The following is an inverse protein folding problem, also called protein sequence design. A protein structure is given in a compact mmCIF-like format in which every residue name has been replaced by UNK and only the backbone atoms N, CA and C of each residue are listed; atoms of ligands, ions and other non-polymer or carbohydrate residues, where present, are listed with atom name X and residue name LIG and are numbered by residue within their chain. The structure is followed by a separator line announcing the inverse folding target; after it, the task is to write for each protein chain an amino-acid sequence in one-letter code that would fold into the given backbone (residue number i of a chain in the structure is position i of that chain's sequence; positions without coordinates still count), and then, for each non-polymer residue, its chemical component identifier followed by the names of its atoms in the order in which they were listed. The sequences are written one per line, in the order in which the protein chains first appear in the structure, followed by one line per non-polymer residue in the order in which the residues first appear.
data_IF_783862631504
#
_entry.id   IF_783862631504
#
_cell.length_a   1.000
_cell.length_b   1.000
_cell.length_c   1.000
_cell.angle_alpha   90.00
_cell.angle_beta   90.00
_cell.angle_gamma   90.00
#
_symmetry.space_group_name_H-M   'P 1'
#
loop_
_entity.id
_entity.type
_entity.pdbx_description
1 polymer ?
#
# COMPACT_ATOMS: atom_id res chain seq x y z
N UNK A 1 -18.43 15.47 -7.97
CA UNK A 1 -19.20 14.60 -8.20
C UNK A 1 -20.69 14.68 -8.56
N UNK A 2 -20.71 13.38 -9.32
CA UNK A 2 -21.92 13.24 -9.68
C UNK A 2 -22.89 11.90 -9.05
N UNK A 3 -23.77 11.80 -8.62
CA UNK A 3 -24.30 10.59 -8.16
C UNK A 3 -25.43 10.49 -8.87
N UNK A 4 -25.32 8.93 -9.29
CA UNK A 4 -27.03 8.69 -10.25
C UNK A 4 -28.34 9.22 -9.11
N UNK A 5 -29.59 9.72 -9.58
CA UNK A 5 -30.60 10.11 -9.37
C UNK A 5 -31.16 8.84 -8.68
N UNK A 6 -31.15 7.69 -8.96
CA UNK A 6 -31.40 6.81 -8.24
C UNK A 6 -30.69 6.35 -6.87
N UNK A 7 -29.73 6.95 -6.56
CA UNK A 7 -29.20 6.71 -5.44
C UNK A 7 -29.80 6.63 -3.97
N UNK A 8 -29.27 5.70 -2.79
CA UNK A 8 -30.07 5.45 -1.81
C UNK A 8 -29.68 6.92 -1.05
N UNK A 9 -28.59 7.75 -1.79
CA UNK A 9 -28.02 9.08 -0.67
C UNK A 9 -29.26 9.52 -0.63
N UNK A 10 -29.84 9.85 -1.71
CA UNK A 10 -31.54 10.91 -1.60
C UNK A 10 -32.66 10.61 -1.00
N UNK A 11 -32.64 9.17 -0.38
CA UNK A 11 -33.48 8.70 -0.16
C UNK A 11 -33.34 8.67 1.57
N UNK A 12 -32.19 8.74 2.25
CA UNK A 12 -31.57 8.47 3.64
C UNK A 12 -31.14 10.15 3.58
N UNK A 13 -31.70 10.64 4.65
CA UNK A 13 -31.31 11.91 5.10
C UNK A 13 -30.20 12.32 5.40
N UNK A 14 -29.71 11.54 6.39
CA UNK A 14 -27.91 11.17 7.09
C UNK A 14 -27.35 10.84 6.11
N UNK A 15 -27.22 9.86 5.14
CA UNK A 15 -26.87 9.92 3.96
C UNK A 15 -26.48 11.50 2.69
N UNK A 16 -27.71 11.86 2.75
CA UNK A 16 -27.94 13.22 2.16
C UNK A 16 -27.01 15.03 2.92
N UNK A 17 -27.03 14.59 3.64
CA UNK A 17 -25.99 15.21 4.71
C UNK A 17 -24.94 15.24 4.80
N UNK A 18 -24.50 13.63 4.83
CA UNK A 18 -22.75 13.45 5.12
C UNK A 18 -22.58 13.91 3.32
N UNK A 19 -23.21 13.52 2.52
CA UNK A 19 -23.01 13.63 1.01
C UNK A 19 -22.47 15.46 1.09
N UNK A 20 -22.90 16.25 1.39
CA UNK A 20 -23.53 17.66 1.42
C UNK A 20 -22.00 18.07 2.37
N UNK A 21 -22.00 17.60 3.61
CA UNK A 21 -21.11 18.04 4.57
C UNK A 21 -19.70 17.89 3.76
N UNK A 22 -19.19 16.16 3.29
CA UNK A 22 -18.05 15.63 2.33
C UNK A 22 -17.79 17.03 1.61
N UNK A 23 -18.92 17.07 0.50
CA UNK A 23 -18.14 18.26 -0.28
C UNK A 23 -18.21 19.68 -0.08
N UNK A 24 -18.46 20.38 0.96
CA UNK A 24 -18.09 21.70 1.70
C UNK A 24 -16.65 21.13 1.86
N UNK A 25 -16.19 19.99 2.41
CA UNK A 25 -14.95 19.77 2.80
C UNK A 25 -14.36 19.56 1.81
N UNK A 26 -14.16 18.47 0.98
CA UNK A 26 -13.69 19.13 -0.40
C UNK A 26 -13.22 20.01 -1.32
N UNK A 27 -14.42 20.82 -1.22
CA UNK A 27 -13.86 22.24 -1.47
C UNK A 27 -12.80 23.30 -0.92
N UNK A 28 -13.57 23.06 0.37
CA UNK A 28 -12.40 23.74 1.44
C UNK A 28 -11.17 23.35 1.39
N UNK A 29 -10.53 22.26 1.40
CA UNK A 29 -9.27 21.44 1.20
C UNK A 29 -8.79 21.46 -0.08
N UNK A 30 -9.68 21.95 -0.90
CA UNK A 30 -9.21 21.37 -2.55
C UNK A 30 -7.67 21.26 -2.71
N UNK A 31 -7.09 22.30 -2.38
CA UNK A 31 -5.53 22.23 -2.95
C UNK A 31 -4.79 20.97 -2.31
N UNK A 32 -5.06 20.36 -1.06
CA UNK A 32 -4.40 19.50 -0.50
C UNK A 32 -5.45 17.87 -1.04
N UNK A 33 -6.01 18.25 -1.42
CA UNK A 33 -7.04 17.09 -2.03
C UNK A 33 -6.76 16.69 -3.30
N UNK A 34 -6.72 18.03 -3.88
CA UNK A 34 -5.62 17.38 -5.83
C UNK A 34 -4.11 17.04 -5.47
N UNK A 35 -3.60 17.52 -4.32
CA UNK A 35 -2.25 16.86 -4.07
C UNK A 35 -2.02 15.72 -3.62
N UNK A 36 -3.17 14.88 -2.73
CA UNK A 36 -3.18 13.54 -3.35
C UNK A 36 -3.51 12.85 -4.38
N UNK A 37 -4.44 13.57 -4.97
CA UNK A 37 -4.29 12.92 -6.26
C UNK A 37 -3.32 12.89 -7.03
N UNK A 38 -2.75 13.71 -7.27
CA UNK A 38 -1.73 14.17 -8.43
C UNK A 38 -0.39 13.72 -7.81
N UNK A 39 -0.02 13.10 -6.55
CA UNK A 39 1.08 12.71 -5.78
C UNK A 39 1.76 11.34 -7.20
N UNK A 40 3.08 11.41 -7.32
CA UNK A 40 3.01 10.03 -7.98
C UNK A 40 2.92 8.80 -7.07
N UNK A 41 2.44 8.11 -8.06
CA UNK A 41 2.51 6.61 -8.01
C UNK A 41 3.93 5.72 -8.11
N UNK A 42 4.08 6.00 -7.04
CA UNK A 42 5.38 4.93 -6.92
C UNK A 42 5.41 3.80 -6.42
N UNK A 43 4.38 3.21 -6.43
CA UNK A 43 4.58 1.34 -6.68
C UNK A 43 2.87 1.43 -7.92
N UNK A 44 3.46 0.32 -9.06
CA UNK A 44 2.75 -0.11 -9.99
C UNK A 44 2.50 -1.74 -9.77
N UNK A 45 1.32 -1.84 -9.92
CA UNK A 45 0.71 -3.46 -10.00
C UNK A 45 0.39 -3.65 -11.52
N UNK A 46 0.58 -4.97 -11.78
CA UNK A 46 0.98 -5.63 -13.28
C UNK A 46 -0.61 -5.64 -13.61
N UNK A 47 -1.65 -5.22 -14.02
CA UNK A 47 -2.42 -5.60 -15.02
C UNK A 47 -2.50 -6.64 -16.32
N UNK A 48 -2.23 -7.43 -15.83
CA UNK A 48 -1.66 -8.26 -17.45
C UNK A 48 -3.12 -8.46 -18.24
N UNK A 49 -2.90 -7.95 -19.85
CA UNK A 49 -4.27 -8.77 -20.34
C UNK A 49 -4.30 -10.05 -20.58
N UNK A 50 -3.10 -10.82 -21.05
CA UNK A 50 -2.75 -11.91 -21.16
C UNK A 50 -3.28 -12.98 -20.06
N UNK A 51 -2.91 -12.60 -18.42
CA UNK A 51 -3.27 -13.28 -18.13
C UNK A 51 -5.15 -13.10 -17.42
N UNK A 52 -5.41 -11.85 -17.69
CA UNK A 52 -6.75 -11.51 -17.37
C UNK A 52 -7.32 -12.43 -18.54
N UNK A 53 -7.20 -13.41 -19.49
CA UNK A 53 -7.79 -14.33 -20.23
C UNK A 53 -7.62 -15.56 -20.34
N UNK A 54 -6.18 -15.95 -19.93
CA UNK A 54 -5.90 -16.76 -19.28
C UNK A 54 -6.57 -17.58 -18.19
N UNK A 55 -7.39 -18.83 -18.07
CA UNK A 55 -7.73 -19.76 -16.95
C UNK A 55 -9.18 -18.64 -16.78
N UNK A 56 -9.82 -17.86 -16.59
CA UNK A 56 -10.47 -17.13 -16.87
C UNK A 56 -10.57 -15.82 -15.82
N UNK A 57 -9.26 -15.82 -16.00
CA UNK A 57 -8.40 -14.64 -15.07
C UNK A 57 -8.26 -14.85 -14.07
N UNK A 58 -9.24 -15.64 -13.21
CA UNK A 58 -9.11 -15.91 -11.92
C UNK A 58 -8.65 -15.88 -11.04
N UNK A 59 -7.09 -16.76 -11.11
CA UNK A 59 -5.77 -16.16 -10.35
C UNK A 59 -5.04 -14.78 -10.83
N UNK A 60 -5.28 -14.66 -11.84
CA UNK A 60 -4.42 -12.76 -11.44
C UNK A 60 -5.45 -11.75 -11.13
N UNK A 61 -6.93 -11.79 -11.21
CA UNK A 61 -7.80 -11.10 -10.96
C UNK A 61 -8.01 -10.81 -9.64
N UNK A 62 -8.13 -12.16 -8.97
CA UNK A 62 -8.25 -12.06 -7.63
C UNK A 62 -6.64 -11.44 -6.78
N UNK A 63 -5.71 -12.11 -7.26
CA UNK A 63 -4.11 -11.66 -6.85
C UNK A 63 -3.96 -10.00 -6.99
N UNK A 64 -4.14 -9.61 -8.17
CA UNK A 64 -4.45 -7.94 -8.46
C UNK A 64 -5.39 -7.29 -7.49
N UNK A 65 -6.40 -7.53 -7.02
CA UNK A 65 -7.20 -7.35 -5.64
C UNK A 65 -6.51 -7.25 -4.50
N UNK A 66 -5.86 -8.45 -4.23
CA UNK A 66 -5.11 -8.83 -3.19
C UNK A 66 -3.75 -7.70 -2.96
N UNK A 67 -3.64 -7.74 -3.97
CA UNK A 67 -1.99 -6.92 -4.22
C UNK A 67 -2.44 -5.47 -4.28
N UNK A 68 -3.68 -4.87 -4.53
CA UNK A 68 -4.20 -3.46 -4.19
C UNK A 68 -4.17 -3.23 -2.95
N UNK A 69 -5.39 -3.96 -2.45
CA UNK A 69 -5.84 -4.02 -0.99
C UNK A 69 -4.07 -3.88 0.21
N UNK A 70 -3.22 -4.82 -0.13
CA UNK A 70 -2.15 -5.04 0.31
C UNK A 70 -1.09 -3.51 0.34
N UNK A 71 -1.00 -3.60 -0.71
CA UNK A 71 -0.01 -2.13 -1.57
C UNK A 71 -0.62 -0.32 -0.50
N UNK A 72 -2.50 -0.89 -0.60
CA UNK A 72 -2.20 0.66 -0.40
C UNK A 72 -2.51 0.95 0.95
N UNK A 73 -2.19 -0.14 2.14
CA UNK A 73 -2.26 -0.02 3.50
C UNK A 73 -0.53 0.54 3.66
N UNK A 74 0.25 0.96 2.56
CA UNK A 74 1.83 0.68 3.18
C UNK A 74 2.20 2.52 3.24
N UNK A 75 1.02 3.55 2.87
CA UNK A 75 1.12 4.72 2.94
C UNK A 75 1.47 5.43 1.30
N UNK A 76 1.99 4.32 0.82
CA UNK A 76 1.97 5.11 -1.20
C UNK A 76 0.74 5.52 -2.12
N UNK A 77 1.15 5.70 -3.35
CA UNK A 77 0.21 5.75 -4.00
C UNK A 77 0.40 5.06 -5.08
N UNK A 78 -0.64 3.98 -5.30
CA UNK A 78 -0.51 2.43 -5.74
C UNK A 78 -1.40 2.83 -7.13
N UNK A 79 -0.65 2.33 -8.27
CA UNK A 79 -1.37 2.24 -9.26
C UNK A 79 -1.51 0.94 -10.39
N UNK A 80 -2.18 0.93 -11.64
CA UNK A 80 -1.94 -0.37 -12.20
C UNK A 80 -1.54 0.05 -13.40
N UNK A 81 -0.80 -0.78 -14.05
CA UNK A 81 -0.20 -0.76 -15.22
C UNK A 81 -0.74 -1.72 -15.88
N UNK A 82 -1.05 -1.69 -17.07
CA UNK A 82 -1.13 -2.76 -18.29
C UNK A 82 0.47 -2.92 -18.99
N UNK A 83 0.50 -3.97 -19.38
CA UNK A 83 1.35 -4.60 -20.36
C UNK A 83 1.76 -3.54 -21.86
N UNK A 84 0.74 -3.08 -22.30
CA UNK A 84 1.02 -2.19 -23.64
C UNK A 84 1.69 -0.70 -22.52
N UNK A 85 1.01 -0.42 -21.38
CA UNK A 85 1.75 0.48 -21.02
C UNK A 85 3.34 0.44 -20.62
N UNK A 86 3.47 -0.96 -20.77
CA UNK A 86 4.79 -1.41 -19.73
C UNK A 86 5.79 -1.31 -21.38
N UNK A 87 5.10 -1.35 -21.82
CA UNK A 87 6.09 -2.00 -23.42
C UNK A 87 6.23 -0.36 -23.63
N UNK A 88 5.72 0.65 -23.82
CA UNK A 88 5.34 1.50 -24.60
C UNK A 88 5.95 2.94 -23.26
N UNK A 89 6.54 2.55 -21.93
CA UNK A 89 6.87 3.92 -21.39
C UNK A 89 7.68 2.90 -19.90
N UNK A 90 7.67 1.70 -20.37
CA UNK A 90 8.63 1.24 -18.97
C UNK A 90 7.17 1.63 -17.54
N UNK A 91 8.11 1.79 -16.76
CA UNK A 91 7.70 2.21 -15.31
C UNK A 91 7.27 3.11 -14.71
N UNK A 92 7.95 4.37 -15.63
CA UNK A 92 7.70 5.95 -15.42
C UNK A 92 8.24 5.75 -14.22
N UNK A 93 7.52 7.22 -13.29
CA UNK A 93 8.10 7.30 -11.66
C UNK A 93 7.82 6.16 -11.18
N UNK A 94 7.57 4.70 -11.23
CA UNK A 94 7.05 3.69 -10.48
C UNK A 94 8.52 3.13 -9.67
N UNK A 95 8.88 3.39 -8.61
CA UNK A 95 10.22 2.67 -8.12
C UNK A 95 10.09 0.93 -7.60
N UNK A 96 8.56 0.82 -7.65
CA UNK A 96 8.26 -0.76 -7.21
C UNK A 96 7.46 -1.17 -8.28
N UNK A 97 7.64 -2.37 -8.72
CA UNK A 97 6.68 -3.24 -9.54
C UNK A 97 5.84 -4.38 -8.89
N UNK A 98 4.93 -4.50 -8.34
CA UNK A 98 4.47 -5.47 -8.21
C UNK A 98 3.51 -6.33 -8.86
N UNK A 99 3.97 -7.92 -9.04
CA UNK A 99 3.77 -8.54 -10.06
C UNK A 99 2.40 -9.47 -9.37
N UNK A 100 1.39 -9.55 -9.25
CA UNK A 100 0.65 -10.51 -8.54
C UNK A 100 0.63 -12.07 -9.39
N UNK A 101 -0.09 -12.67 -9.27
CA UNK A 101 -0.14 -14.39 -9.47
C UNK A 101 -0.48 -13.83 -11.33
N UNK A 102 0.99 -13.65 -11.99
CA UNK A 102 0.80 -13.51 -13.56
C UNK A 102 1.20 -14.96 -14.37
N UNK A 103 0.24 -15.63 -14.63
CA UNK A 103 0.32 -16.79 -15.38
C UNK A 103 1.32 -16.52 -16.63
N UNK A 104 0.58 -15.67 -17.61
CA UNK A 104 1.15 -15.54 -18.71
C UNK A 104 1.25 -13.47 -19.17
N UNK A 105 2.05 -13.26 -20.22
CA UNK A 105 2.43 -11.88 -20.49
C UNK A 105 2.96 -12.58 -22.07
N UNK A 106 2.53 -11.33 -22.77
CA UNK A 106 3.06 -10.85 -24.30
C UNK A 106 4.62 -11.16 -23.86
N UNK A 107 5.15 -11.62 -25.27
CA UNK A 107 6.88 -11.63 -24.91
C UNK A 107 7.58 -10.48 -24.85
N UNK A 108 6.84 -8.93 -25.70
CA UNK A 108 7.33 -7.91 -25.13
C UNK A 108 7.23 -7.55 -23.95
N UNK A 109 6.10 -7.75 -23.04
CA UNK A 109 5.89 -7.12 -21.52
C UNK A 109 6.95 -8.03 -20.77
N UNK A 110 6.96 -9.23 -21.36
CA UNK A 110 8.23 -10.41 -20.98
C UNK A 110 9.61 -9.77 -20.79
N UNK A 111 10.26 -9.26 -22.13
CA UNK A 111 11.50 -8.40 -22.33
C UNK A 111 11.46 -7.55 -21.54
N UNK A 112 10.35 -6.35 -21.61
CA UNK A 112 10.45 -5.60 -20.44
C UNK A 112 10.35 -5.56 -19.24
N UNK A 113 9.60 -6.64 -18.55
CA UNK A 113 9.95 -6.99 -17.28
C UNK A 113 11.31 -7.16 -16.90
N UNK A 114 11.75 -8.48 -17.73
CA UNK A 114 12.96 -9.09 -17.93
C UNK A 114 14.59 -7.70 -17.45
N UNK A 115 14.25 -6.82 -18.31
CA UNK A 115 14.95 -5.45 -18.51
C UNK A 115 14.88 -4.55 -16.83
N UNK A 116 13.62 -4.19 -16.58
CA UNK A 116 13.12 -3.70 -15.08
C UNK A 116 13.87 -4.55 -13.87
N UNK A 117 14.05 -5.63 -14.13
CA UNK A 117 15.05 -6.32 -12.83
C UNK A 117 16.61 -6.73 -13.27
N UNK A 118 16.93 -6.81 -14.64
CA UNK A 118 18.16 -6.68 -14.71
C UNK A 118 18.47 -5.36 -14.04
N UNK A 119 18.12 -4.14 -14.59
CA UNK A 119 18.61 -2.77 -14.25
C UNK A 119 18.45 -2.66 -12.61
N UNK A 120 18.36 -4.21 -12.04
CA UNK A 120 18.15 -3.92 -10.56
C UNK A 120 16.61 -3.33 -10.00
N UNK A 121 16.04 -3.38 -10.59
CA UNK A 121 14.90 -2.90 -10.17
C UNK A 121 13.93 -3.53 -9.29
N UNK A 122 13.20 -2.98 -8.09
CA UNK A 122 12.33 -3.97 -6.90
C UNK A 122 10.99 -4.36 -7.55
N UNK A 123 11.21 -5.49 -7.47
CA UNK A 123 9.75 -6.24 -7.75
C UNK A 123 9.42 -7.35 -6.48
N UNK A 124 8.67 -6.78 -6.60
CA UNK A 124 7.29 -7.87 -5.19
C UNK A 124 6.61 -8.97 -6.00
N UNK A 125 6.58 -10.22 -5.92
CA UNK A 125 6.28 -10.82 -6.99
C UNK A 125 5.74 -12.54 -5.92
N UNK A 126 4.58 -12.83 -6.61
CA UNK A 126 3.90 -14.24 -6.05
C UNK A 126 4.68 -14.92 -6.82
N UNK A 127 4.76 -16.53 -6.48
CA UNK A 127 5.42 -17.99 -6.94
C UNK A 127 6.46 -17.87 -7.63
N UNK A 128 6.12 -18.82 -8.42
CA UNK A 128 6.68 -19.23 -9.73
C UNK A 128 6.79 -18.48 -11.14
N UNK A 129 7.79 -18.36 -11.89
CA UNK A 129 8.11 -17.46 -12.83
C UNK A 129 6.84 -17.56 -13.87
N UNK A 130 6.63 -16.08 -14.17
CA UNK A 130 5.70 -16.59 -15.45
C UNK A 130 5.61 -17.48 -16.76
N UNK A 131 4.92 -18.62 -16.67
CA UNK A 131 5.76 -19.66 -17.55
C UNK A 131 4.73 -19.85 -18.93
N UNK A 132 4.04 -18.38 -19.55
CA UNK A 132 2.82 -19.14 -20.74
C UNK A 132 3.07 -17.38 -21.49
N UNK A 133 3.39 -17.64 -22.94
CA UNK A 133 3.14 -16.19 -23.44
C UNK A 133 1.54 -16.06 -23.84
N UNK A 134 1.15 -15.20 -24.41
CA UNK A 134 -0.30 -14.34 -24.91
C UNK A 134 -1.00 -15.24 -25.37
N UNK A 135 -0.41 -16.23 -25.78
CA UNK A 135 -0.87 -17.52 -26.52
C UNK A 135 -1.42 -18.32 -25.85
N UNK A 136 -0.86 -18.35 -24.25
CA UNK A 136 -1.02 -19.64 -23.53
C UNK A 136 0.72 -20.86 -23.82
N UNK A 137 1.57 -20.43 -24.73
CA UNK A 137 2.44 -21.33 -25.23
C UNK A 137 3.15 -21.10 -23.63
N UNK A 138 3.75 -22.65 -23.52
CA UNK A 138 4.88 -22.24 -22.38
C UNK A 138 6.22 -21.80 -23.04
N UNK A 139 6.27 -21.23 -22.40
CA UNK A 139 7.98 -20.44 -22.10
C UNK A 139 9.14 -20.88 -21.46
N UNK A 140 10.23 -21.14 -22.11
CA UNK A 140 11.70 -21.19 -21.43
C UNK A 140 12.18 -20.44 -20.51
N UNK A 141 11.86 -19.23 -20.87
CA UNK A 141 13.03 -17.60 -20.19
C UNK A 141 12.20 -17.56 -19.10
N UNK A 142 12.70 -17.25 -17.61
CA UNK A 142 12.29 -16.89 -16.88
C UNK A 142 12.93 -15.91 -16.31
N UNK A 143 11.81 -15.32 -15.52
CA UNK A 143 12.35 -14.06 -14.50
C UNK A 143 13.12 -13.90 -13.64
N UNK A 144 14.50 -13.60 -13.80
CA UNK A 144 15.61 -13.51 -12.74
C UNK A 144 15.21 -13.35 -11.67
N UNK A 145 15.73 -13.70 -10.25
CA UNK A 145 15.62 -13.30 -9.02
C UNK A 145 16.77 -12.50 -8.63
N UNK A 146 16.97 -11.38 -8.45
CA UNK A 146 17.93 -10.43 -7.81
C UNK A 146 17.99 -10.48 -6.22
N UNK A 147 18.76 -9.63 -6.03
CA UNK A 147 18.70 -8.86 -4.05
C UNK A 147 17.55 -8.47 -3.93
N UNK A 148 17.14 -7.59 -5.26
CA UNK A 148 15.89 -6.48 -4.99
C UNK A 148 14.47 -7.28 -5.25
N UNK A 149 14.43 -8.77 -5.00
CA UNK A 149 13.12 -9.37 -5.70
C UNK A 149 12.54 -10.10 -4.51
N UNK A 150 11.35 -9.53 -4.27
CA UNK A 150 10.58 -9.42 -2.50
C UNK A 150 9.64 -10.73 -3.03
N UNK A 151 10.04 -11.62 -2.58
CA UNK A 151 8.86 -12.83 -2.29
C UNK A 151 7.53 -12.59 -1.87
N UNK A 152 6.11 -12.60 -2.72
CA UNK A 152 5.65 -12.39 -1.74
C UNK A 152 4.91 -14.42 -1.69
N UNK A 153 5.24 -14.39 -0.36
CA UNK A 153 5.40 -15.91 0.18
C UNK A 153 4.11 -15.97 0.47
N UNK A 154 3.35 -17.39 0.54
CA UNK A 154 2.15 -17.80 1.57
C UNK A 154 0.73 -17.85 0.33
N UNK A 155 -0.18 -17.87 0.68
CA UNK A 155 -1.67 -18.26 0.30
C UNK A 155 -2.31 -16.87 -0.48
N UNK A 156 -0.37 -15.71 -1.00
CA UNK A 156 -0.98 -14.46 -1.31
C UNK A 156 -2.12 -13.23 -1.60
N UNK A 157 -2.08 -13.33 0.38
CA UNK A 157 -2.78 -12.23 0.78
C UNK A 157 -2.94 -10.73 1.34
N UNK A 158 -3.75 -10.10 1.13
CA UNK A 158 -2.98 -8.77 1.17
C UNK A 158 -2.16 -8.52 2.26
N UNK A 159 -2.02 -9.07 3.37
CA UNK A 159 -0.62 -8.80 4.51
C UNK A 159 0.63 -8.97 3.58
N UNK A 160 0.73 -9.91 2.66
CA UNK A 160 1.55 -10.33 2.43
C UNK A 160 2.57 -9.13 1.36
N UNK A 161 1.20 -8.76 0.71
CA UNK A 161 1.79 -7.33 -0.03
C UNK A 161 2.06 -6.56 0.68
N UNK A 162 1.23 -6.17 2.13
CA UNK A 162 2.03 -5.45 2.95
C UNK A 162 3.29 -5.39 3.02
N UNK A 163 3.71 -6.51 3.58
CA UNK A 163 5.10 -7.02 3.85
C UNK A 163 6.07 -6.77 3.25
N UNK A 164 5.57 -7.08 1.91
CA UNK A 164 6.39 -6.69 0.69
C UNK A 164 6.93 -5.53 0.39
N UNK A 165 5.84 -4.55 0.88
CA UNK A 165 6.22 -2.59 0.97
C UNK A 165 7.12 -2.58 2.03
N UNK A 166 7.26 -3.10 2.88
CA UNK A 166 7.73 -2.82 4.18
C UNK A 166 9.12 -3.17 3.47
N UNK A 167 9.34 -4.48 3.16
CA UNK A 167 10.76 -5.09 2.39
C UNK A 167 11.28 -4.07 1.28
N UNK A 168 10.16 -3.64 0.47
CA UNK A 168 10.78 -2.68 -0.27
C UNK A 168 11.29 -1.16 0.30
N UNK A 169 10.55 -0.78 1.21
CA UNK A 169 10.90 0.51 1.78
C UNK A 169 12.80 0.23 2.57
N UNK A 170 13.02 -1.38 3.57
CA UNK A 170 14.57 -1.83 3.31
C UNK A 170 15.53 -1.91 2.62
N UNK A 171 15.13 -2.31 1.19
CA UNK A 171 15.70 -2.31 0.16
C UNK A 171 16.18 -0.72 -0.44
N UNK A 172 15.11 0.31 0.07
CA UNK A 172 15.89 1.61 0.17
C UNK A 172 15.26 2.32 -1.47
N UNK A 173 14.29 1.10 -2.16
CA UNK A 173 13.29 1.39 -3.04
C UNK A 173 12.21 2.09 -2.98
N UNK A 174 11.51 2.63 -1.60
CA UNK A 174 10.93 3.56 -1.46
C UNK A 174 11.05 4.62 -0.45
N UNK A 175 10.91 5.46 -0.37
CA UNK A 175 11.43 6.78 0.01
C UNK A 175 10.60 6.39 2.01
N UNK A 176 11.41 6.85 3.36
CA UNK A 176 10.82 6.71 4.12
C UNK A 176 9.49 8.01 4.40
N UNK A 177 8.62 7.80 4.43
CA UNK A 177 7.46 8.86 4.87
C UNK A 177 7.02 8.39 6.05
N UNK A 178 5.84 9.25 6.91
CA UNK A 178 4.96 9.45 7.89
C UNK A 178 3.93 8.32 7.32
N UNK A 179 3.90 7.71 7.98
CA UNK A 179 2.47 6.68 8.31
C UNK A 179 1.97 6.24 9.19
N UNK A 180 0.68 5.48 9.27
CA UNK A 180 0.49 5.08 10.74
C UNK A 180 0.89 3.28 10.56
N UNK A 181 1.57 3.16 12.00
CA UNK A 181 2.18 1.48 12.54
C UNK A 181 1.25 1.50 13.76
N UNK A 182 1.48 -0.10 14.42
CA UNK A 182 0.91 -0.33 15.43
C UNK A 182 1.95 0.11 16.41
N UNK A 183 1.66 -0.39 17.86
CA UNK A 183 2.61 0.18 18.81
C UNK A 183 3.97 -0.75 18.73
N UNK A 184 3.72 -1.65 17.49
CA UNK A 184 5.21 -2.36 17.53
C UNK A 184 6.55 -2.35 16.71
N UNK A 185 5.62 -1.06 15.93
CA UNK A 185 6.47 -1.01 14.49
C UNK A 185 5.81 -1.39 13.09
N UNK A 186 4.81 -2.31 12.88
CA UNK A 186 4.75 -2.74 12.44
C UNK A 186 3.58 -1.99 11.32
N UNK A 187 3.11 -2.14 9.71
CA UNK A 187 2.10 -0.97 9.39
C UNK A 187 0.82 -1.90 9.85
N UNK A 188 -0.55 -1.44 9.36
CA UNK A 188 -1.65 -1.40 10.01
C UNK A 188 -2.52 -1.92 8.70
N UNK A 189 -2.89 -3.32 8.40
CA UNK A 189 -3.90 -3.42 7.80
C UNK A 189 -5.43 -3.08 8.41
N UNK A 190 -5.97 -2.55 6.86
CA UNK A 190 -7.61 -1.84 6.93
C UNK A 190 -7.05 -0.67 7.95
N UNK A 191 -6.24 -0.14 8.11
CA UNK A 191 -6.24 1.42 8.49
C UNK A 191 -5.17 2.15 7.20
N UNK A 192 -6.10 2.59 6.01
CA UNK A 192 -4.92 3.52 4.99
C UNK A 192 -4.83 4.80 5.36
N UNK A 193 -3.83 5.01 5.09
CA UNK A 193 -2.41 6.33 5.58
C UNK A 193 -2.40 6.55 3.96
N UNK A 194 -2.21 7.98 3.64
CA UNK A 194 -1.46 8.61 2.67
C UNK A 194 -0.60 9.67 2.73
N UNK A 195 0.79 9.81 2.66
CA UNK A 195 1.54 11.08 2.90
C UNK A 195 1.34 11.77 1.98
N UNK A 196 1.65 13.38 1.71
CA UNK A 196 1.81 14.29 0.71
C UNK A 196 2.34 15.80 1.57
N UNK A 197 3.20 16.17 0.61
CA UNK A 197 3.69 17.24 0.70
C UNK A 197 3.00 18.61 -0.18
N UNK A 198 2.30 19.29 0.39
CA UNK A 198 1.94 20.38 -0.60
C UNK A 198 2.18 21.90 -0.35
N UNK A 199 3.14 23.26 -1.22
CA UNK A 199 3.30 23.84 -0.60
C UNK A 199 4.22 24.39 0.84
N UNK A 200 4.77 23.17 0.32
CA UNK A 200 6.16 23.22 1.85
C UNK A 200 5.44 22.32 3.34
N UNK A 201 3.99 22.18 3.32
CA UNK A 201 3.20 21.91 4.50
C UNK A 201 3.03 20.30 4.37
N UNK A 202 2.87 19.49 5.42
CA UNK A 202 2.99 18.10 5.16
C UNK A 202 1.98 17.70 5.61
N UNK A 203 1.18 16.80 4.71
CA UNK A 203 -0.35 16.17 5.01
C UNK A 203 -0.10 14.65 5.13
N UNK A 204 -0.82 14.03 6.07
CA UNK A 204 -1.35 12.78 6.20
C UNK A 204 -2.36 12.81 6.29
N UNK A 205 -3.46 12.09 5.34
CA UNK A 205 -4.73 11.14 5.23
C UNK A 205 -4.50 10.18 6.18
N UNK A 206 -5.70 9.54 6.66
CA UNK A 206 -5.65 8.25 7.46
C UNK A 206 -7.63 8.39 7.68
N UNK A 207 -7.54 6.76 7.63
CA UNK A 207 -8.91 6.62 7.56
C UNK A 207 -9.10 4.56 8.41
N UNK A 208 -9.54 4.24 9.23
CA UNK A 208 -9.63 3.02 9.45
C UNK A 208 -11.20 2.38 8.93
N UNK A 209 -10.90 1.45 8.41
CA UNK A 209 -11.29 0.59 7.51
C UNK A 209 -12.09 -0.83 8.41
N UNK A 210 -11.54 -0.91 9.25
CA UNK A 210 -11.80 -1.55 10.28
C UNK A 210 -13.25 -1.68 10.91
N UNK A 211 -13.81 -3.01 11.82
CA UNK A 211 -15.02 -2.13 12.35
C UNK A 211 -14.72 -1.90 14.06
N UNK A 212 -13.63 -1.62 14.66
CA UNK A 212 -12.84 -1.83 15.70
C UNK A 212 -11.85 -0.66 15.64
N UNK A 213 -11.94 0.15 16.79
CA UNK A 213 -11.27 1.21 16.71
C UNK A 213 -9.47 0.73 16.82
N UNK A 214 -8.66 1.22 16.49
CA UNK A 214 -7.27 1.02 16.18
C UNK A 214 -6.40 1.73 17.03
N UNK A 215 -5.39 1.60 18.13
CA UNK A 215 -4.35 2.61 18.53
C UNK A 215 -3.24 2.54 17.14
N UNK A 216 -3.03 3.71 16.91
CA UNK A 216 -2.16 4.39 15.78
C UNK A 216 -1.03 4.90 16.17
N UNK A 217 0.35 4.93 15.99
CA UNK A 217 1.07 5.18 16.43
C UNK A 217 1.91 5.78 14.64
N UNK A 218 2.69 7.15 14.99
CA UNK A 218 3.32 7.53 13.68
C UNK A 218 4.60 7.48 13.19
N UNK A 219 5.42 6.96 12.34
CA UNK A 219 6.64 6.73 11.87
C UNK A 219 6.99 8.47 12.49
N UNK A 220 8.16 8.42 12.92
CA UNK A 220 9.10 9.45 12.63
C UNK A 220 9.14 10.21 13.73
N UNK A 221 9.92 11.39 13.90
CA UNK A 221 9.76 12.55 14.70
C UNK A 221 8.24 13.41 14.93
N UNK A 222 7.10 13.50 14.28
CA UNK A 222 6.77 14.08 14.62
C UNK A 222 5.57 13.45 14.68
N UNK A 223 5.12 14.17 16.00
CA UNK A 223 3.99 13.18 16.61
C UNK A 223 2.41 13.85 17.22
N UNK A 224 2.34 14.99 16.43
CA UNK A 224 1.32 15.98 16.79
C UNK A 224 0.90 16.77 14.98
N UNK A 225 -0.55 16.99 15.41
CA UNK A 225 -0.74 17.76 14.09
C UNK A 225 -2.25 18.23 14.36
N UNK A 226 -2.78 18.84 13.57
CA UNK A 226 -4.44 19.00 13.76
C UNK A 226 -4.88 18.53 12.74
N UNK A 227 -6.06 17.62 12.54
CA UNK A 227 -6.98 17.26 11.72
C UNK A 227 -8.13 18.39 11.43
N UNK A 228 -7.92 18.55 10.14
CA UNK A 228 -8.27 19.83 9.20
C UNK A 228 -10.14 19.55 9.21
N UNK A 229 -10.40 18.21 8.96
CA UNK A 229 -11.54 17.64 8.37
C UNK A 229 -12.54 18.27 9.72
N UNK A 230 -12.35 17.95 10.72
CA UNK A 230 -13.16 18.38 11.97
C UNK A 230 -12.57 19.11 12.86
N UNK A 231 -11.46 19.74 12.56
CA UNK A 231 -10.74 21.00 12.97
C UNK A 231 -10.24 20.68 14.50
N UNK A 232 -9.94 19.62 14.92
CA UNK A 232 -9.47 19.10 16.31
C UNK A 232 -7.57 18.96 16.12
N UNK A 233 -7.09 19.44 17.16
CA UNK A 233 -5.97 18.96 17.81
C UNK A 233 -5.61 16.92 17.80
N UNK A 234 -4.71 16.74 17.50
CA UNK A 234 -4.10 14.99 17.18
C UNK A 234 -2.83 15.11 17.59
N UNK A 235 -2.76 13.97 18.49
CA UNK A 235 -1.63 13.83 19.36
C UNK A 235 -1.26 12.00 18.98
N UNK A 236 -0.59 11.58 18.76
CA UNK A 236 0.08 10.28 18.34
C UNK A 236 0.98 9.87 19.73
N UNK A 237 0.42 8.26 20.37
CA UNK A 237 -0.64 7.47 19.90
C UNK A 237 -2.11 8.58 19.51
N UNK A 238 -2.66 7.59 18.81
CA UNK A 238 -4.43 7.85 18.54
C UNK A 238 -5.30 6.51 19.23
N UNK A 239 -6.49 6.79 19.50
CA UNK A 239 -7.19 5.64 19.12
C UNK A 239 -7.98 6.36 17.57
N UNK A 240 -8.22 5.56 16.58
CA UNK A 240 -8.83 6.15 15.29
C UNK A 240 -9.87 4.90 15.45
N UNK A 241 -11.37 6.29 15.51
CA UNK A 241 -12.27 5.27 15.30
C UNK A 241 -12.86 4.45 13.85
N UNK A 242 -13.51 3.56 13.72
CA UNK A 242 -13.81 2.99 12.79
C UNK A 242 -14.56 4.36 11.57
N UNK A 243 -14.45 4.12 10.44
CA UNK A 243 -14.84 5.08 9.20
C UNK A 243 -14.83 7.06 10.21
N UNK A 244 -13.93 7.06 10.75
CA UNK A 244 -13.38 8.36 10.97
C UNK A 244 -12.38 8.97 9.86
N UNK A 245 -12.48 9.53 9.17
CA UNK A 245 -11.41 10.01 8.17
C UNK A 245 -10.94 11.56 8.68
N UNK A 246 -9.62 11.37 8.59
CA UNK A 246 -8.27 12.86 8.96
C UNK A 246 -7.77 13.20 7.52
N UNK A 247 -7.45 14.88 7.53
CA UNK A 247 -6.39 14.89 7.16
C UNK A 247 -5.16 15.67 8.15
N UNK A 248 -4.37 15.15 8.51
CA UNK A 248 -3.84 15.97 9.71
C UNK A 248 -2.48 17.03 8.51
N UNK A 249 -2.92 18.18 9.05
CA UNK A 249 -1.53 18.74 9.00
C UNK A 249 -0.61 18.71 9.84
N UNK A 250 0.89 17.66 9.49
CA UNK A 250 1.74 17.96 10.45
C UNK A 250 1.77 18.56 11.33
N UNK A 251 2.47 18.80 12.19
CA UNK A 251 3.50 19.89 13.04
C UNK A 251 4.98 19.89 12.44
N UNK A 252 5.24 20.71 12.34
CA UNK A 252 7.18 20.73 11.37
C UNK A 252 8.02 19.49 12.28
N UNK A 253 8.54 19.04 11.49
CA UNK A 253 9.22 17.81 12.62
C UNK A 253 10.39 18.88 13.25
N UNK A 254 10.45 17.93 14.97
CA UNK A 254 11.41 18.39 15.62
C UNK A 254 12.80 17.31 14.64
N UNK A 255 13.70 18.25 14.41
CA UNK A 255 14.87 18.06 13.81
C UNK A 255 15.37 16.64 13.31
N UNK A 256 16.14 16.44 12.47
CA UNK A 256 16.17 15.23 11.78
C UNK A 256 17.10 14.74 12.93
N UNK A 257 16.98 13.07 13.50
CA UNK A 257 17.85 12.68 14.32
C UNK A 257 17.12 11.35 15.24
N UNK A 258 17.79 10.46 14.94
CA UNK A 258 16.59 8.92 15.86
C UNK A 258 15.43 8.80 14.96
N UNK A 259 16.02 7.45 13.95
CA UNK A 259 14.75 6.29 14.64
C UNK A 259 15.21 5.82 15.17
N UNK A 260 13.72 6.34 15.94
CA UNK A 260 13.69 4.99 17.45
C UNK A 260 13.48 3.65 16.90
N UNK A 261 14.34 2.80 17.23
CA UNK A 261 14.39 1.48 17.01
C UNK A 261 12.49 1.34 17.45
N UNK A 262 11.88 0.45 16.73
CA UNK A 262 10.75 -0.48 17.79
C UNK A 262 10.90 -1.10 18.61
N UNK A 263 10.15 -1.05 20.15
CA UNK A 263 10.66 -1.66 20.93
C UNK A 263 10.28 -3.08 21.10
N UNK A 264 11.61 -4.06 21.56
CA UNK A 264 12.02 -5.31 20.77
C UNK A 264 10.52 -6.13 21.12
N UNK A 265 9.98 -6.89 20.30
CA UNK A 265 8.33 -7.50 20.63
C UNK A 265 8.84 -8.12 22.02
N UNK A 266 7.64 -8.40 22.83
CA UNK A 266 7.55 -9.45 23.85
C UNK A 266 7.87 -10.80 23.62
N UNK A 267 8.49 -11.44 24.67
CA UNK A 267 9.12 -12.97 23.77
C UNK A 267 7.48 -13.89 23.60
N UNK A 268 7.37 -14.22 22.85
CA UNK A 268 6.57 -15.23 22.37
C UNK A 268 5.78 -16.03 23.49
N UNK A 269 4.52 -16.61 23.95
CA UNK A 269 4.17 -16.90 25.06
C UNK A 269 4.77 -19.42 24.75
N UNK A 270 5.14 -18.81 23.43
CA UNK A 270 5.76 -20.39 23.20
C UNK A 270 6.96 -20.46 23.45
N UNK A 271 7.89 -19.43 23.78
CA UNK A 271 9.42 -19.20 23.86
C UNK A 271 9.62 -19.47 25.64
N UNK A 272 8.49 -18.88 26.64
CA UNK A 272 8.43 -19.35 27.80
C UNK A 272 7.89 -21.04 28.10
N UNK A 273 7.09 -21.67 27.17
CA UNK A 273 6.65 -23.32 26.98
C UNK A 273 8.28 -23.45 26.80
N UNK A 274 8.85 -23.81 25.80
CA UNK A 274 9.92 -24.32 25.76
C UNK A 274 10.99 -24.13 26.51
N UNK A 275 10.93 -23.47 27.54
CA UNK A 275 12.20 -23.16 28.53
C UNK A 275 11.95 -23.94 29.81
N UNK A 276 10.75 -24.72 29.96
CA UNK A 276 10.92 -25.32 31.07
C UNK A 276 10.06 -26.78 30.77
N UNK A 277 11.43 -27.72 30.12
CA UNK A 277 11.61 -28.85 30.45
C UNK A 277 13.40 -29.12 29.65
N UNK A 278 14.60 -29.35 30.50
CA UNK A 278 15.68 -29.98 31.01
C UNK A 278 15.51 -30.94 31.76
N UNK A 279 15.09 -32.02 32.21
CA UNK A 279 15.88 -32.76 33.16
C UNK A 279 17.42 -32.63 33.41
N UNK A 280 18.28 -32.35 34.62
CA UNK A 280 19.52 -32.60 34.50
C UNK A 280 19.43 -34.13 34.59
N UNK A 281 19.72 -34.48 33.82
CA UNK A 281 20.74 -36.05 33.90
C UNK A 281 22.42 -35.61 33.05
#
# INVERSE_FOLDING_TARGET
MAIPLDSLVFEIPEALEAFAETALHVNRLAPIIVGFQQAPAEVAILYSDSSKILDDGVPHLQSARYAYEGCSFAGYNVRFITERQLIENGLGDAKVLVLPATPAVSAAAFDALADYVEREGVVARVGPPIPYDERGVSRHNVLRNTAKTVLVRGMNLPTEYLHAMDAAIVLGALPPIPRLITPYGYPIEGVRSRYVEVNGEHYLYAINLRKESVICHLIGPVQAGRDLIQGRDVQFPLSLKPLDPMVIRLEAPPTPGVIVSAPKPPPSRLAKLLGRNRPKE
#
